data_IF_311657724175
#
_entry.id   IF_311657724175
#
_cell.length_a   1.000
_cell.length_b   1.000
_cell.length_c   1.000
_cell.angle_alpha   90.00
_cell.angle_beta   90.00
_cell.angle_gamma   90.00
#
_symmetry.space_group_name_H-M   'P 1'
#
loop_
_entity.id
_entity.type
_entity.pdbx_description
1 polymer ?
#
# COMPACT_ATOMS: atom_id res chain seq x y z
N UNK A 1 -8.81 5.60 8.94
CA UNK A 1 -7.72 4.95 9.62
C UNK A 1 -7.92 3.35 9.79
N UNK A 2 -6.81 3.11 9.87
CA UNK A 2 -6.60 1.52 9.92
C UNK A 2 -6.27 1.01 11.61
N UNK A 3 -6.70 0.07 12.18
CA UNK A 3 -6.02 -0.34 13.50
C UNK A 3 -4.68 -0.29 13.27
N UNK A 4 -3.72 -0.11 14.95
CA UNK A 4 -2.40 -0.45 15.10
C UNK A 4 -2.12 -2.14 14.67
N UNK A 5 -2.42 -3.14 14.80
CA UNK A 5 -2.94 -4.21 14.82
C UNK A 5 -2.34 -4.36 12.92
N UNK A 6 -3.88 -4.05 12.40
CA UNK A 6 -3.94 -3.97 11.00
C UNK A 6 -2.78 -2.89 10.04
N UNK A 7 -2.43 -1.70 10.64
CA UNK A 7 -1.19 -1.19 9.95
C UNK A 7 0.39 -1.99 10.12
N UNK A 8 0.43 -2.82 11.64
CA UNK A 8 1.85 -3.95 11.93
C UNK A 8 1.90 -4.92 10.43
N UNK A 9 0.39 -5.56 10.65
CA UNK A 9 0.16 -6.35 9.75
C UNK A 9 0.87 -5.88 7.93
N UNK A 10 0.09 -4.71 7.65
CA UNK A 10 0.72 -4.14 6.72
C UNK A 10 1.68 -4.02 6.28
N UNK A 11 2.53 -3.16 7.30
CA UNK A 11 4.13 -3.51 7.56
C UNK A 11 4.63 -4.66 7.05
N UNK A 12 4.63 -5.78 7.82
CA UNK A 12 5.36 -6.94 7.79
C UNK A 12 4.84 -7.75 6.52
N UNK A 13 3.95 -7.50 5.60
CA UNK A 13 3.46 -8.66 4.60
C UNK A 13 4.53 -7.35 3.34
N UNK A 14 3.94 -6.11 3.61
CA UNK A 14 4.92 -5.56 2.48
C UNK A 14 6.59 -5.82 2.49
N UNK A 15 7.24 -5.86 3.53
CA UNK A 15 8.87 -6.39 3.88
C UNK A 15 8.45 -7.65 3.30
N UNK A 16 8.33 -8.55 3.54
CA UNK A 16 7.92 -9.65 2.85
C UNK A 16 7.56 -9.64 1.31
N UNK A 17 6.63 -9.09 0.95
CA UNK A 17 6.72 -9.10 -0.65
C UNK A 17 7.79 -8.49 -1.59
N UNK A 18 8.40 -7.37 -0.75
CA UNK A 18 9.40 -6.76 -1.03
C UNK A 18 11.16 -7.32 -1.27
N UNK A 19 11.00 -8.88 -0.20
CA UNK A 19 12.43 -9.83 -0.58
C UNK A 19 11.93 -10.69 -0.90
N UNK A 20 11.46 -11.20 -2.13
CA UNK A 20 10.91 -12.02 -3.60
C UNK A 20 11.97 -12.90 -3.57
N UNK A 21 13.11 -13.06 -3.35
CA UNK A 21 13.87 -13.68 -3.98
C UNK A 21 14.01 -14.87 -2.61
N UNK A 22 13.69 -15.08 -1.94
CA UNK A 22 13.55 -15.86 -0.77
C UNK A 22 12.46 -17.26 -0.29
N UNK A 23 11.97 -16.78 -1.55
CA UNK A 23 10.72 -18.54 -1.85
C UNK A 23 9.70 -17.43 -1.33
N UNK A 24 8.61 -16.89 -2.19
CA UNK A 24 7.70 -15.62 -1.61
C UNK A 24 6.10 -16.76 -1.04
N UNK A 25 6.13 -16.09 0.62
CA UNK A 25 4.86 -16.72 0.84
C UNK A 25 3.91 -16.11 0.56
N UNK A 26 2.65 -17.66 0.63
CA UNK A 26 1.51 -17.26 -0.50
C UNK A 26 0.94 -16.45 0.49
N UNK A 27 1.09 -15.69 1.29
CA UNK A 27 0.09 -14.57 2.36
C UNK A 27 0.90 -13.35 1.97
N UNK A 28 2.10 -13.45 1.79
CA UNK A 28 2.23 -12.19 0.97
C UNK A 28 2.16 -11.79 -0.14
N UNK A 29 1.90 -12.55 -0.99
CA UNK A 29 1.50 -12.93 -2.39
C UNK A 29 -0.33 -11.93 -2.13
N UNK A 30 -0.82 -12.76 -1.69
CA UNK A 30 -2.26 -12.38 -1.57
C UNK A 30 -2.64 -10.70 -0.68
N UNK A 31 -1.87 -10.54 0.63
CA UNK A 31 -1.67 -9.08 0.50
C UNK A 31 -1.28 -8.06 -0.25
N UNK A 32 -0.22 -8.15 -1.16
CA UNK A 32 0.17 -7.39 -1.86
C UNK A 32 -0.74 -7.69 -3.16
N UNK A 33 -1.68 -8.45 -3.70
CA UNK A 33 -2.63 -8.66 -4.52
C UNK A 33 -3.37 -7.60 -4.10
N UNK A 34 -3.95 -7.95 -2.83
CA UNK A 34 -5.09 -6.79 -1.98
C UNK A 34 -5.11 -5.53 -2.48
N UNK A 35 -3.53 -4.85 -1.53
CA UNK A 35 -3.46 -3.71 -1.87
C UNK A 35 -3.13 -3.06 -3.20
N UNK A 36 -3.00 -3.65 -3.81
CA UNK A 36 -2.60 -3.49 -5.80
C UNK A 36 -4.38 -3.04 -5.90
N UNK A 37 -5.35 -4.14 -5.61
CA UNK A 37 -6.29 -3.63 -5.78
C UNK A 37 -7.16 -2.22 -5.14
N UNK A 38 -6.80 -2.37 -4.03
CA UNK A 38 -7.27 -0.86 -3.14
C UNK A 38 -6.31 0.19 -3.74
N UNK A 39 -5.48 0.32 -4.68
CA UNK A 39 -4.76 1.22 -4.68
C UNK A 39 -5.44 1.90 -6.40
N UNK A 40 -5.67 1.31 -6.97
CA UNK A 40 -6.55 1.08 -8.57
C UNK A 40 -8.00 1.52 -8.22
N UNK A 41 -8.73 1.35 -7.00
CA UNK A 41 -9.73 2.04 -6.23
C UNK A 41 -9.69 3.53 -6.67
N UNK A 42 -8.76 3.77 -5.04
CA UNK A 42 -8.12 5.09 -4.34
C UNK A 42 -7.53 5.95 -6.33
N UNK A 43 -7.46 5.16 -7.13
CA UNK A 43 -7.01 6.11 -8.42
C UNK A 43 -8.06 5.98 -9.29
N UNK A 44 -8.94 5.39 -9.35
CA UNK A 44 -10.27 5.35 -9.80
C UNK A 44 -10.75 6.53 -9.14
N UNK A 45 -11.17 6.44 -8.23
CA UNK A 45 -11.64 7.49 -7.26
C UNK A 45 -11.28 9.19 -7.14
N UNK A 46 -10.17 9.54 -7.51
CA UNK A 46 -9.01 10.35 -8.42
C UNK A 46 -9.45 11.00 -9.54
N UNK A 47 -9.15 10.33 -10.72
CA UNK A 47 -9.82 10.22 -11.66
C UNK A 47 -10.24 11.25 -12.30
N UNK A 48 -12.11 10.94 -11.41
CA UNK A 48 -13.05 11.90 -11.66
C UNK A 48 -12.54 13.55 -11.43
N UNK A 49 -11.54 13.62 -10.30
CA UNK A 49 -11.69 15.11 -9.97
C UNK A 49 -10.64 15.79 -10.94
N UNK A 50 -10.74 16.96 -10.94
CA UNK A 50 -10.12 17.87 -12.22
C UNK A 50 -9.17 18.62 -11.31
N UNK A 51 -9.59 19.30 -10.24
CA UNK A 51 -9.38 20.47 -9.24
C UNK A 51 -7.75 19.87 -8.66
N UNK A 52 -6.61 20.22 -8.18
CA UNK A 52 -5.62 20.15 -7.70
C UNK A 52 -5.65 19.85 -6.17
N UNK A 53 -6.22 20.94 -6.02
CA UNK A 53 -5.79 21.24 -4.25
C UNK A 53 -7.10 19.83 -3.56
N UNK A 54 -8.37 19.42 -4.54
CA UNK A 54 -9.42 18.81 -4.53
C UNK A 54 -9.19 17.23 -4.30
N UNK A 55 -8.08 16.88 -5.21
CA UNK A 55 -7.19 15.49 -5.02
C UNK A 55 -6.72 15.68 -4.11
N UNK A 56 -5.65 16.75 -3.98
CA UNK A 56 -4.57 16.55 -2.86
C UNK A 56 -5.49 16.65 -1.37
N UNK A 57 -6.54 16.88 -0.94
CA UNK A 57 -7.45 16.45 0.01
C UNK A 57 -7.50 15.16 -0.07
N UNK A 58 -8.37 14.52 -1.11
CA UNK A 58 -8.69 13.52 -1.01
C UNK A 58 -7.27 12.30 -1.16
N UNK A 59 -6.20 12.63 -1.23
CA UNK A 59 -4.84 11.72 -1.39
C UNK A 59 -4.62 11.98 0.41
N UNK A 60 -4.66 13.07 0.98
CA UNK A 60 -4.52 13.50 2.88
C UNK A 60 -5.95 12.41 3.37
N UNK A 61 -6.56 11.93 2.58
CA UNK A 61 -7.67 11.22 3.63
C UNK A 61 -7.60 9.86 3.66
N UNK A 62 -7.24 9.46 2.68
CA UNK A 62 -6.81 7.84 1.39
C UNK A 62 -5.28 7.56 2.16
N UNK A 63 -4.47 8.42 2.49
CA UNK A 63 -3.07 7.86 2.75
C UNK A 63 -3.06 6.93 4.15
N UNK A 64 -3.73 7.28 5.09
CA UNK A 64 -3.25 6.93 6.45
C UNK A 64 -3.72 5.21 6.07
N UNK A 65 -4.47 4.81 5.04
CA UNK A 65 -5.78 3.58 5.20
C UNK A 65 -4.02 2.58 3.93
N UNK A 66 -2.98 3.34 3.67
CA UNK A 66 -1.84 2.72 2.96
C UNK A 66 -0.23 2.74 3.87
N UNK A 67 -0.47 3.45 5.22
CA UNK A 67 0.40 3.71 6.08
C UNK A 67 1.73 2.65 6.08
N UNK A 68 1.02 1.34 6.87
CA UNK A 68 1.59 0.64 7.09
C UNK A 68 2.52 0.08 5.77
N UNK A 69 1.50 -0.29 4.47
CA UNK A 69 2.23 -0.65 3.22
C UNK A 69 3.58 0.09 2.80
N UNK A 70 3.30 1.21 2.94
CA UNK A 70 4.27 2.57 2.81
C UNK A 70 5.66 2.50 3.53
N UNK A 71 5.17 2.42 4.67
CA UNK A 71 6.39 1.81 5.69
C UNK A 71 7.20 0.41 5.67
N UNK A 72 6.56 -0.67 5.37
CA UNK A 72 7.02 -1.80 5.31
C UNK A 72 7.94 -1.87 3.49
N UNK A 73 7.34 -1.26 2.73
CA UNK A 73 7.81 -1.15 1.23
C UNK A 73 9.42 -0.44 1.67
N UNK A 74 9.33 0.75 2.16
CA UNK A 74 10.56 1.72 1.89
C UNK A 74 11.38 0.39 2.92
N UNK A 75 11.23 0.13 4.16
CA UNK A 75 12.07 -0.80 5.25
C UNK A 75 12.44 -1.87 4.27
N UNK A 76 11.93 -2.44 3.46
CA UNK A 76 12.76 -4.00 2.77
C UNK A 76 13.34 -3.56 1.66
N UNK A 77 14.01 -2.35 1.19
CA UNK A 77 15.15 -1.89 0.52
C UNK A 77 14.71 -2.65 -0.59
N UNK A 78 13.59 -3.64 -1.11
CA UNK A 78 13.87 -4.46 -2.04
C UNK A 78 14.55 -3.84 -3.48
N UNK A 79 14.72 -2.25 -3.69
CA UNK A 79 14.61 -1.69 -4.82
C UNK A 79 13.64 -2.30 -6.19
N UNK A 80 12.55 -2.90 -5.88
CA UNK A 80 11.88 -3.56 -6.68
C UNK A 80 10.94 -2.71 -7.40
N UNK A 81 11.09 -2.62 -8.68
CA UNK A 81 9.74 -1.82 -9.24
C UNK A 81 8.56 -2.66 -8.93
N UNK A 82 7.36 -1.21 -8.82
CA UNK A 82 5.94 -2.22 -8.46
C UNK A 82 5.22 -2.54 -10.10
#
# INVERSE_FOLDING_TARGET
MITPAQQHWQNVMAQRAGRANEGVDHAARTAHEEVLYRLRLAQARLKGVQARSAKAAIKKELLPDFSGWIEGTLEADGGQQD
#
